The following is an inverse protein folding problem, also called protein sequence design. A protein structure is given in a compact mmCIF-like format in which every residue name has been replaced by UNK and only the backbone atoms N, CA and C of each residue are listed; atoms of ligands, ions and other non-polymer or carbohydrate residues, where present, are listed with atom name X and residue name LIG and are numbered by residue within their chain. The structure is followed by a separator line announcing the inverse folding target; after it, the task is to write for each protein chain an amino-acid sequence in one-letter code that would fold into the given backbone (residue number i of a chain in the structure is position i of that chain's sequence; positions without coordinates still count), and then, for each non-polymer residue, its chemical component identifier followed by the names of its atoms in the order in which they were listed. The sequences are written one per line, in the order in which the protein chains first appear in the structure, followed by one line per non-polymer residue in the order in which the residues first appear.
data_IF_343435967764
#
_entry.id   IF_343435967764
#
_cell.length_a   1.000
_cell.length_b   1.000
_cell.length_c   1.000
_cell.angle_alpha   90.00
_cell.angle_beta   90.00
_cell.angle_gamma   90.00
#
_symmetry.space_group_name_H-M   'P 1'
#
loop_
_entity.id
_entity.type
_entity.pdbx_description
1 polymer ?
#
# COMPACT_ATOMS: atom_id res chain seq x y z
N UNK A 1 -28.71 15.47 12.96
CA UNK A 1 -27.83 16.14 11.90
C UNK A 1 -27.25 15.01 11.83
N UNK A 2 -27.48 14.05 10.21
CA UNK A 2 -26.83 12.77 9.76
C UNK A 2 -26.97 12.86 8.29
N UNK A 3 -26.98 13.87 8.06
CA UNK A 3 -26.58 14.08 6.48
C UNK A 3 -25.70 15.16 6.04
N UNK A 4 -24.37 14.65 5.82
CA UNK A 4 -23.38 15.92 4.98
C UNK A 4 -22.10 15.11 4.52
N UNK A 5 -21.64 14.10 4.85
CA UNK A 5 -19.86 13.44 4.41
C UNK A 5 -20.30 13.03 3.59
N UNK A 6 -20.51 13.37 2.27
CA UNK A 6 -20.50 12.58 1.01
C UNK A 6 -19.17 13.08 0.08
N UNK A 7 -17.95 12.90 0.15
CA UNK A 7 -16.99 12.85 -0.40
C UNK A 7 -16.84 12.49 -2.28
N UNK A 8 -17.04 13.41 -3.05
CA UNK A 8 -17.18 13.25 -4.31
C UNK A 8 -15.96 13.17 -4.97
N UNK A 9 -16.07 11.91 -5.41
CA UNK A 9 -14.41 11.36 -6.16
C UNK A 9 -14.96 12.02 -7.82
N UNK A 10 -13.73 13.35 -7.94
CA UNK A 10 -14.13 13.96 -9.07
C UNK A 10 -13.33 12.97 -10.28
N UNK A 11 -13.29 13.24 -11.48
CA UNK A 11 -12.52 13.14 -12.44
C UNK A 11 -10.79 13.76 -12.10
N UNK A 12 -10.13 12.75 -12.25
CA UNK A 12 -8.68 12.26 -11.76
C UNK A 12 -7.88 13.75 -12.46
N UNK A 13 -6.95 14.38 -11.61
CA UNK A 13 -6.26 15.11 -12.53
C UNK A 13 -5.50 14.74 -13.63
N UNK A 14 -5.51 15.22 -14.71
CA UNK A 14 -4.48 15.19 -15.76
C UNK A 14 -3.09 15.32 -15.61
N UNK A 15 -2.48 13.58 -15.04
CA UNK A 15 -0.86 13.60 -15.23
C UNK A 15 -0.46 14.15 -15.92
N UNK A 16 0.51 15.17 -15.69
CA UNK A 16 2.02 16.12 -16.66
C UNK A 16 3.01 15.07 -16.50
N UNK A 17 3.27 14.94 -15.53
CA UNK A 17 4.12 13.68 -15.27
C UNK A 17 4.12 12.10 -14.54
N UNK A 18 3.38 11.41 -15.09
CA UNK A 18 2.85 10.20 -14.15
C UNK A 18 4.23 9.63 -13.24
N UNK A 19 4.93 9.52 -13.62
CA UNK A 19 6.38 8.82 -12.76
C UNK A 19 6.57 10.02 -11.36
N UNK A 20 6.61 11.56 -11.73
CA UNK A 20 7.26 12.15 -10.61
C UNK A 20 5.55 12.66 -9.67
N UNK A 21 5.01 12.24 -9.97
CA UNK A 21 3.33 12.31 -9.34
C UNK A 21 2.87 10.85 -8.75
N UNK A 22 3.60 9.51 -9.47
CA UNK A 22 3.38 8.58 -8.11
C UNK A 22 4.71 9.02 -6.94
N UNK A 23 5.60 8.87 -7.43
CA UNK A 23 6.95 9.40 -6.28
C UNK A 23 6.48 10.20 -5.65
N UNK A 24 5.73 11.57 -6.02
CA UNK A 24 4.88 12.84 -5.14
C UNK A 24 4.00 11.76 -3.91
N UNK A 25 3.14 11.16 -4.20
CA UNK A 25 2.42 10.31 -3.37
C UNK A 25 3.20 8.97 -2.67
N UNK A 26 3.88 9.06 -2.82
CA UNK A 26 4.31 7.53 -2.34
C UNK A 26 5.45 8.23 -0.84
N UNK A 27 5.98 9.40 -1.82
CA UNK A 27 6.84 9.90 -0.25
C UNK A 27 5.85 10.73 0.09
N UNK A 28 4.37 11.39 0.07
CA UNK A 28 3.68 11.71 0.92
C UNK A 28 3.11 11.29 1.80
N UNK A 29 2.88 9.92 1.59
CA UNK A 29 2.06 8.83 2.12
C UNK A 29 3.31 8.53 3.57
N UNK A 30 4.67 8.06 3.09
CA UNK A 30 5.42 7.50 3.73
C UNK A 30 6.03 8.49 5.07
N UNK A 31 5.93 9.92 4.46
CA UNK A 31 6.18 11.14 5.15
C UNK A 31 5.01 11.63 6.46
N UNK A 32 3.86 10.78 6.13
CA UNK A 32 2.62 10.89 6.88
C UNK A 32 1.97 12.02 6.74
N UNK A 33 2.35 12.57 5.53
CA UNK A 33 1.84 14.18 5.20
C UNK A 33 0.09 13.66 4.34
N UNK A 34 -0.18 12.64 4.12
CA UNK A 34 -0.98 12.06 3.61
C UNK A 34 -1.39 10.99 3.89
N UNK A 35 -3.09 10.61 3.46
CA UNK A 35 -3.18 9.15 3.14
C UNK A 35 -3.64 8.50 1.83
N UNK A 36 -3.26 6.96 1.68
CA UNK A 36 -3.96 6.09 0.77
C UNK A 36 -5.15 7.07 -0.36
N UNK A 37 -6.36 7.17 0.58
CA UNK A 37 -7.77 7.66 0.72
C UNK A 37 -7.66 9.19 -0.49
N UNK A 38 -6.70 10.10 0.08
CA UNK A 38 -6.34 11.41 -0.56
C UNK A 38 -5.63 11.07 -2.01
N UNK A 39 -4.72 10.16 -1.84
CA UNK A 39 -3.79 10.10 -2.97
C UNK A 39 -4.64 9.38 -3.87
N UNK A 40 -5.65 8.26 -3.94
CA UNK A 40 -6.19 7.79 -4.46
C UNK A 40 -7.06 8.54 -5.41
N UNK A 41 -8.04 9.92 -4.22
CA UNK A 41 -9.17 10.21 -4.43
C UNK A 41 -8.81 11.72 -5.87
N UNK A 42 -7.35 11.69 -5.51
CA UNK A 42 -6.44 13.04 -6.59
C UNK A 42 -6.81 12.15 -8.02
N UNK A 43 -6.36 11.13 -8.22
CA UNK A 43 -6.26 9.89 -9.46
C UNK A 43 -7.86 9.85 -9.65
N UNK A 44 -8.90 10.16 -8.94
CA UNK A 44 -10.24 9.36 -8.68
C UNK A 44 -10.58 8.34 -8.95
N UNK A 45 -9.79 7.84 -8.05
CA UNK A 45 -10.00 6.24 -7.81
C UNK A 45 -10.24 6.10 -6.33
N UNK A 46 -11.11 5.36 -6.12
CA UNK A 46 -11.52 4.87 -4.76
C UNK A 46 -10.65 4.11 -3.91
N UNK A 47 -10.29 4.30 -3.42
CA UNK A 47 -9.19 3.35 -2.13
C UNK A 47 -9.77 2.17 -1.77
N UNK A 48 -11.20 2.18 -1.46
CA UNK A 48 -11.62 0.96 -0.65
C UNK A 48 -12.05 -0.14 -2.11
N UNK A 49 -12.26 0.77 -3.19
CA UNK A 49 -11.99 -0.65 -4.17
C UNK A 49 -10.76 -1.04 -4.18
N UNK A 50 -9.57 -0.31 -4.76
CA UNK A 50 -8.32 -0.78 -5.02
C UNK A 50 -7.72 -1.89 -4.15
N UNK A 51 -7.87 -1.49 -2.59
CA UNK A 51 -7.80 -2.47 -1.60
C UNK A 51 -8.61 -3.62 -1.39
N UNK A 52 -9.63 -3.84 -1.72
CA UNK A 52 -10.53 -5.12 -1.63
C UNK A 52 -9.89 -5.82 -3.33
N UNK A 53 -9.79 -5.27 -3.97
CA UNK A 53 -8.74 -5.61 -5.53
C UNK A 53 -7.48 -6.16 -5.21
N UNK A 54 -7.03 -5.45 -4.63
CA UNK A 54 -5.03 -5.65 -4.04
C UNK A 54 -5.70 -7.46 -2.80
N UNK A 55 -6.60 -7.32 -2.37
CA UNK A 55 -6.62 -8.83 -1.10
C UNK A 55 -6.89 -9.65 -2.18
N UNK A 56 -8.24 -9.33 -3.06
CA UNK A 56 -8.72 -10.58 -4.03
C UNK A 56 -7.27 -11.23 -4.69
N UNK A 57 -6.31 -10.44 -5.56
CA UNK A 57 -5.81 -10.62 -6.71
C UNK A 57 -4.46 -11.21 -6.12
N UNK A 58 -4.13 -10.94 -3.85
CA UNK A 58 -3.30 -11.59 -3.37
C UNK A 58 -3.97 -12.92 -3.10
N UNK A 59 -5.05 -13.31 -2.91
CA UNK A 59 -5.56 -14.99 -2.67
C UNK A 59 -5.59 -15.82 -3.58
N UNK A 60 -5.81 -14.75 -4.70
CA UNK A 60 -5.53 -15.73 -6.35
C UNK A 60 -4.28 -16.16 -6.62
N UNK A 61 -3.44 -14.71 -6.20
CA UNK A 61 -1.60 -15.18 -6.27
C UNK A 61 -1.67 -16.54 -5.70
N UNK A 62 -1.98 -16.42 -4.01
CA UNK A 62 -1.94 -17.26 -3.21
C UNK A 62 -2.14 -18.97 -3.67
N UNK A 63 -3.70 -18.48 -4.03
CA UNK A 63 -4.02 -20.05 -4.61
C UNK A 63 -3.05 -20.84 -5.67
N UNK A 64 -3.14 -19.99 -6.92
CA UNK A 64 -2.21 -20.32 -7.80
C UNK A 64 -0.54 -20.40 -7.57
N UNK A 65 0.06 -20.23 -6.83
CA UNK A 65 1.33 -20.64 -6.02
C UNK A 65 2.41 -19.43 -6.25
N UNK A 66 1.73 -18.62 -7.03
CA UNK A 66 2.56 -17.61 -7.24
C UNK A 66 3.51 -16.84 -6.17
N UNK A 67 4.16 -15.86 -6.51
CA UNK A 67 4.85 -15.12 -5.87
C UNK A 67 4.36 -13.53 -5.28
N UNK A 68 4.29 -13.70 -4.02
CA UNK A 68 3.61 -12.11 -3.78
C UNK A 68 3.85 -11.15 -4.45
N UNK A 69 3.27 -9.83 -5.10
CA UNK A 69 3.88 -8.89 -5.81
C UNK A 69 5.07 -8.49 -5.11
N UNK A 70 6.17 -7.68 -6.01
CA UNK A 70 7.57 -7.25 -5.35
C UNK A 70 7.48 -6.24 -4.20
N UNK A 71 6.03 -5.35 -4.44
CA UNK A 71 6.10 -4.60 -3.31
C UNK A 71 5.99 -5.23 -1.69
N UNK A 72 4.87 -6.19 -2.00
CA UNK A 72 4.40 -7.19 -0.96
C UNK A 72 5.53 -8.10 -0.35
N UNK A 73 6.30 -8.48 -1.03
CA UNK A 73 7.76 -9.60 -1.30
C UNK A 73 8.50 -8.81 -0.03
N UNK A 74 9.07 -7.67 -0.52
CA UNK A 74 9.87 -6.89 0.13
C UNK A 74 9.54 -6.45 1.71
N UNK A 75 8.47 -6.22 2.27
CA UNK A 75 7.73 -6.50 3.27
C UNK A 75 7.89 -7.59 4.33
N UNK A 76 7.57 -8.75 3.23
CA UNK A 76 7.80 -10.14 4.00
C UNK A 76 9.02 -10.35 4.68
N UNK A 77 10.26 -10.36 3.49
CA UNK A 77 11.61 -10.28 3.47
C UNK A 77 12.26 -9.57 4.68
N UNK A 78 11.82 -8.66 4.87
CA UNK A 78 12.18 -7.46 6.10
C UNK A 78 11.81 -8.08 7.63
N UNK A 79 10.84 -8.82 7.47
CA UNK A 79 9.92 -9.25 8.71
C UNK A 79 11.07 -10.56 9.39
N UNK A 80 10.52 -11.44 8.12
CA UNK A 80 11.76 -12.51 8.19
C UNK A 80 13.02 -12.01 8.51
N UNK A 81 13.72 -11.77 7.60
CA UNK A 81 15.15 -10.95 8.51
C UNK A 81 15.27 -10.66 10.18
N UNK A 82 14.23 -9.87 10.91
CA UNK A 82 13.88 -9.39 11.75
C UNK A 82 13.46 -10.53 12.50
N UNK A 83 13.01 -11.50 12.63
CA UNK A 83 12.80 -12.75 13.06
C UNK A 83 14.13 -13.43 13.56
N UNK A 84 14.62 -13.50 11.97
CA UNK A 84 16.28 -14.37 12.23
C UNK A 84 17.16 -13.92 12.99
N UNK A 85 17.28 -12.73 13.18
CA UNK A 85 18.42 -11.57 13.97
C UNK A 85 17.98 -11.62 15.40
N UNK A 86 16.52 -11.46 16.06
CA UNK A 86 15.83 -11.56 16.81
C UNK A 86 16.34 -13.16 17.70
N UNK A 87 16.24 -14.25 16.80
CA UNK A 87 16.33 -15.55 17.21
C UNK A 87 18.06 -15.99 17.24
N UNK A 88 18.61 -15.08 16.55
CA UNK A 88 20.01 -15.41 16.84
C UNK A 88 20.87 -14.30 18.05
N UNK A 89 19.79 -13.34 18.10
CA UNK A 89 20.52 -12.53 19.61
C UNK A 89 20.32 -13.38 20.83
N UNK A 90 19.02 -13.93 20.96
CA UNK A 90 18.98 -14.65 21.81
C UNK A 90 19.34 -15.99 22.36
N UNK A 91 19.74 -16.33 21.18
CA UNK A 91 21.07 -17.82 21.14
C UNK A 91 22.27 -17.29 21.41
N UNK A 92 22.38 -16.23 21.88
CA UNK A 92 24.13 -15.40 21.76
C UNK A 92 24.07 -15.24 23.34
N UNK A 93 23.04 -14.93 23.79
CA UNK A 93 22.91 -14.71 25.48
C UNK A 93 22.65 -15.28 26.21
N UNK A 94 22.38 -16.53 26.07
CA UNK A 94 21.97 -17.72 26.82
C UNK A 94 23.12 -18.37 26.66
#
# INVERSE_FOLDING_TARGET
SAWGNCDWIGSGRMAIDGLKEVQEAVMLIEAGLSTYEKECAKRGDDYQEIFAQQVRETMERRAAGLKPPAWAAAAFESGLRQSTEEEKSDSRAA
#
